data_IF_482481245362
#
_entry.id   IF_482481245362
#
_cell.length_a   1.000
_cell.length_b   1.000
_cell.length_c   1.000
_cell.angle_alpha   90.00
_cell.angle_beta   90.00
_cell.angle_gamma   90.00
#
_symmetry.space_group_name_H-M   'P 1'
#
loop_
_entity.id
_entity.type
_entity.pdbx_description
1 polymer ?
#
# COMPACT_ATOMS: atom_id res chain seq x y z
N UNK A 1 30.02 -7.09 -10.33
CA UNK A 1 28.72 -7.11 -10.14
C UNK A 1 27.78 -5.87 -9.73
N UNK A 2 26.71 -5.45 -10.60
CA UNK A 2 25.92 -3.91 -10.60
C UNK A 2 25.22 -4.11 -9.70
N UNK A 3 24.83 -3.53 -8.29
CA UNK A 3 23.87 -3.65 -7.39
C UNK A 3 22.79 -2.75 -7.58
N UNK A 4 21.49 -3.19 -8.01
CA UNK A 4 20.66 -1.96 -8.08
C UNK A 4 20.37 -1.80 -6.44
N UNK A 5 20.28 -0.32 -6.01
CA UNK A 5 19.63 0.63 -5.09
C UNK A 5 18.61 1.62 -5.83
N UNK A 6 17.43 1.56 -4.78
CA UNK A 6 16.65 3.08 -4.51
C UNK A 6 17.16 3.90 -3.31
N UNK A 7 17.60 4.79 -3.55
CA UNK A 7 17.80 5.88 -2.10
C UNK A 7 16.74 6.48 -1.70
N UNK A 8 15.58 7.13 -2.50
CA UNK A 8 14.49 7.45 -1.98
C UNK A 8 13.11 6.96 -2.32
N UNK A 9 12.39 7.00 -1.36
CA UNK A 9 10.86 6.38 -1.01
C UNK A 9 9.97 7.17 -0.70
N UNK A 10 8.83 7.11 -1.12
CA UNK A 10 7.48 7.89 -0.56
C UNK A 10 6.99 6.97 0.62
N UNK A 11 6.99 5.70 0.44
CA UNK A 11 6.04 4.90 0.95
C UNK A 11 7.35 4.12 2.38
N UNK A 12 7.42 5.32 3.82
CA UNK A 12 8.46 5.26 4.67
C UNK A 12 8.02 4.22 5.63
N UNK A 13 6.38 4.15 5.53
CA UNK A 13 6.03 3.11 6.55
C UNK A 13 5.14 2.24 5.58
N UNK A 14 5.15 1.00 6.23
CA UNK A 14 4.49 -0.12 5.40
C UNK A 14 3.94 -0.55 6.54
N UNK A 15 2.54 -1.53 6.92
CA UNK A 15 2.11 -2.39 7.51
C UNK A 15 1.59 -3.68 6.81
N UNK A 16 1.99 -4.99 6.99
CA UNK A 16 1.70 -6.23 6.21
C UNK A 16 1.07 -6.98 7.60
N UNK A 17 -0.10 -7.11 7.41
CA UNK A 17 -0.86 -7.81 8.31
C UNK A 17 -1.09 -9.78 7.45
N UNK A 18 -0.40 -10.77 7.74
CA UNK A 18 -0.35 -12.11 6.97
C UNK A 18 -0.42 -12.93 8.13
N UNK A 19 -1.05 -14.12 7.67
CA UNK A 19 -0.96 -15.24 8.49
C UNK A 19 -2.35 -16.26 7.55
N UNK A 20 -2.35 -17.47 8.09
CA UNK A 20 -2.97 -18.29 8.26
C UNK A 20 -4.68 -18.16 7.66
N UNK A 21 -5.23 -18.79 7.11
CA UNK A 21 -7.01 -18.42 6.69
C UNK A 21 -7.82 -18.81 8.04
N UNK A 22 -8.37 -18.14 8.70
CA UNK A 22 -9.07 -18.39 9.79
C UNK A 22 -8.34 -18.05 11.07
N UNK A 23 -7.17 -17.17 11.00
CA UNK A 23 -6.66 -16.62 12.34
C UNK A 23 -7.09 -15.38 12.45
N UNK A 24 -8.04 -14.62 12.12
CA UNK A 24 -8.81 -13.82 12.44
C UNK A 24 -8.09 -12.62 11.90
N UNK A 25 -6.86 -12.22 10.71
CA UNK A 25 -6.73 -11.41 9.99
C UNK A 25 -7.75 -10.46 9.71
N UNK A 26 -8.86 -10.77 9.32
CA UNK A 26 -9.48 -9.51 8.52
C UNK A 26 -10.25 -8.62 9.72
N UNK A 27 -10.20 -9.05 10.80
CA UNK A 27 -10.87 -8.09 12.14
C UNK A 27 -9.68 -7.54 12.28
N UNK A 28 -8.36 -7.62 12.73
CA UNK A 28 -6.91 -7.32 12.67
C UNK A 28 -6.82 -5.99 11.72
N UNK A 29 -7.12 -6.66 10.11
CA UNK A 29 -6.70 -5.34 9.19
C UNK A 29 -7.65 -4.41 9.08
N UNK A 30 -9.12 -4.39 9.57
CA UNK A 30 -9.93 -3.63 9.92
C UNK A 30 -9.86 -2.39 11.14
N UNK A 31 -9.18 -3.37 12.00
CA UNK A 31 -8.37 -2.64 13.63
C UNK A 31 -7.28 -1.94 13.29
N UNK A 32 -6.53 -2.62 12.62
CA UNK A 32 -5.48 -1.55 12.07
C UNK A 32 -5.51 -0.08 10.81
N UNK A 33 -6.13 -0.54 10.53
CA UNK A 33 -6.95 0.51 9.00
C UNK A 33 -7.71 1.87 9.70
N UNK A 34 -8.05 1.43 11.07
CA UNK A 34 -8.54 2.75 11.70
C UNK A 34 -7.14 3.31 12.67
N UNK A 35 -6.68 3.29 12.40
CA UNK A 35 -5.42 3.91 13.06
C UNK A 35 -4.75 5.09 13.15
N UNK A 36 -4.13 5.93 13.18
CA UNK A 36 -3.97 7.20 12.87
C UNK A 36 -2.98 6.96 11.83
N UNK A 37 -3.31 7.73 10.43
CA UNK A 37 -2.27 7.44 8.98
C UNK A 37 -2.07 6.53 8.58
N UNK A 38 -2.78 5.40 9.01
CA UNK A 38 -3.21 3.90 8.10
C UNK A 38 -4.04 4.10 7.50
N UNK A 39 -3.00 4.00 6.03
CA UNK A 39 -4.36 4.01 5.31
C UNK A 39 -5.36 2.34 4.81
N UNK A 40 -6.11 2.41 4.04
CA UNK A 40 -7.29 1.61 3.48
C UNK A 40 -6.51 0.05 3.39
N UNK A 41 -7.28 -1.14 4.12
CA UNK A 41 -6.81 -2.40 3.07
C UNK A 41 -6.78 -2.27 1.56
N UNK A 42 -5.16 -2.39 1.18
CA UNK A 42 -5.19 -3.17 0.16
C UNK A 42 -4.25 -4.44 -0.18
N UNK A 43 -4.58 -5.01 -1.38
CA UNK A 43 -3.98 -6.51 -1.95
C UNK A 43 -2.66 -5.87 -2.68
N UNK A 44 -1.73 -6.56 -2.18
CA UNK A 44 -0.73 -6.61 -3.09
C UNK A 44 0.10 -7.68 -3.71
N UNK A 45 -0.53 -8.20 -4.66
CA UNK A 45 0.15 -9.75 -5.08
C UNK A 45 1.09 -9.70 -5.79
N UNK A 46 1.39 -8.58 -6.47
CA UNK A 46 2.98 -8.26 -6.85
C UNK A 46 4.58 -8.38 -5.81
N UNK A 47 3.59 -8.10 -4.66
CA UNK A 47 5.14 -8.57 -3.38
C UNK A 47 5.29 -9.66 -3.29
N UNK A 48 3.73 -10.22 -3.19
CA UNK A 48 4.04 -11.62 -2.78
C UNK A 48 4.95 -12.80 -3.97
N UNK A 49 4.73 -12.01 -5.17
CA UNK A 49 5.25 -12.71 -6.43
C UNK A 49 6.90 -12.47 -6.68
N UNK A 50 7.19 -10.97 -6.03
CA UNK A 50 8.45 -10.74 -5.66
C UNK A 50 9.27 -12.04 -4.86
N UNK A 51 8.42 -11.90 -3.71
CA UNK A 51 9.17 -12.65 -2.60
C UNK A 51 9.09 -13.90 -3.16
N UNK A 52 8.11 -14.79 -3.22
CA UNK A 52 8.23 -15.80 -4.17
C UNK A 52 9.72 -16.22 -5.05
N UNK A 53 9.69 -15.24 -6.26
CA UNK A 53 10.73 -15.54 -6.93
C UNK A 53 11.98 -15.20 -6.57
N UNK A 54 12.44 -14.43 -5.36
CA UNK A 54 13.05 -14.62 -4.67
C UNK A 54 13.76 -15.75 -3.69
N UNK A 55 12.71 -16.17 -2.96
CA UNK A 55 12.74 -17.16 -2.16
C UNK A 55 13.18 -18.72 -3.37
N UNK A 56 12.75 -18.59 -4.39
CA UNK A 56 13.53 -19.45 -5.70
C UNK A 56 14.52 -19.33 -6.11
N UNK A 57 15.25 -18.19 -5.65
CA UNK A 57 16.27 -18.00 -5.88
C UNK A 57 16.53 -17.19 -7.50
N UNK A 58 15.51 -16.89 -8.08
CA UNK A 58 15.32 -16.42 -9.89
C UNK A 58 15.56 -15.36 -9.41
N UNK A 59 15.62 -14.47 -8.80
CA UNK A 59 15.94 -12.71 -8.90
C UNK A 59 17.27 -12.31 -7.31
N UNK A 60 18.09 -11.53 -7.66
CA UNK A 60 18.82 -11.23 -6.83
C UNK A 60 18.06 -9.75 -5.94
N UNK A 61 18.95 -10.46 -4.43
CA UNK A 61 18.46 -9.31 -2.95
C UNK A 61 17.73 -7.97 -3.54
N UNK A 62 18.86 -7.26 -4.13
CA UNK A 62 18.91 -6.15 -4.91
C UNK A 62 17.24 -5.67 -5.79
N UNK A 63 17.22 -6.27 -6.43
CA UNK A 63 16.55 -6.30 -7.52
C UNK A 63 15.21 -6.56 -6.44
N UNK A 64 14.73 -7.65 -6.05
CA UNK A 64 13.96 -7.84 -4.81
C UNK A 64 13.51 -6.63 -4.18
N UNK A 65 14.44 -6.00 -3.07
CA UNK A 65 14.03 -5.00 -2.70
C UNK A 65 13.50 -3.44 -3.26
N UNK A 66 14.63 -3.28 -4.47
CA UNK A 66 14.21 -2.42 -5.18
C UNK A 66 12.74 -2.14 -6.22
N UNK A 67 12.62 -3.56 -6.25
CA UNK A 67 10.72 -3.79 -6.96
C UNK A 67 9.66 -3.60 -5.85
N UNK A 68 10.35 -4.11 -4.72
CA UNK A 68 8.97 -4.25 -3.65
C UNK A 68 8.90 -2.37 -3.54
N UNK A 69 10.23 -1.69 -3.18
CA UNK A 69 9.87 -0.48 -3.26
C UNK A 69 9.62 0.53 -3.87
N UNK A 70 9.31 0.22 -5.36
CA UNK A 70 9.17 0.71 -6.72
C UNK A 70 7.38 0.36 -6.53
N UNK A 71 7.06 -0.75 -6.21
CA UNK A 71 5.31 -1.18 -5.98
C UNK A 71 4.64 -0.54 -5.05
N UNK A 72 5.60 -0.31 -3.55
CA UNK A 72 4.99 0.54 -2.66
C UNK A 72 4.84 1.77 -2.48
N UNK A 73 5.63 2.74 -3.52
CA UNK A 73 5.69 3.83 -3.60
C UNK A 73 4.76 4.41 -4.99
N UNK A 74 4.19 3.67 -5.60
CA UNK A 74 3.66 3.72 -6.68
C UNK A 74 1.96 3.28 -6.43
N UNK A 75 1.82 2.40 -5.20
CA UNK A 75 0.60 2.05 -4.57
C UNK A 75 0.32 2.90 -3.48
N UNK A 76 0.98 3.49 -2.69
CA UNK A 76 0.52 4.81 -2.05
C UNK A 76 0.36 6.45 -2.57
N UNK A 77 1.24 6.55 -3.62
CA UNK A 77 1.22 7.79 -4.67
C UNK A 77 -0.49 7.32 -5.76
N UNK A 78 -0.96 6.11 -5.92
CA UNK A 78 -2.14 6.08 -6.52
C UNK A 78 -3.34 6.29 -5.41
N UNK A 79 -2.93 5.48 -4.37
CA UNK A 79 -4.30 5.84 -3.37
C UNK A 79 -4.28 7.14 -2.71
N UNK A 80 -2.74 7.80 -2.66
CA UNK A 80 -3.31 9.10 -2.24
C UNK A 80 -3.81 10.18 -3.60
N UNK A 81 -3.92 9.96 -4.86
CA UNK A 81 -4.73 10.37 -5.86
C UNK A 81 -5.65 9.84 -5.85
N UNK A 82 -6.39 9.00 -5.08
CA UNK A 82 -7.47 8.68 -5.40
C UNK A 82 -8.09 7.28 -6.67
N UNK A 83 -6.32 7.04 -7.09
CA UNK A 83 -6.62 6.02 -8.00
C UNK A 83 -6.59 4.71 -7.29
N UNK A 84 -6.68 3.46 -8.18
CA UNK A 84 -6.71 2.07 -7.69
C UNK A 84 -7.12 2.02 -6.30
N UNK A 85 -8.15 2.45 -6.02
CA UNK A 85 -9.08 2.16 -4.40
C UNK A 85 -10.34 1.47 -5.34
N UNK A 86 -10.49 0.99 -4.25
CA UNK A 86 -11.79 -0.31 -4.82
C UNK A 86 -13.60 0.94 -4.14
N UNK A 87 -14.65 0.68 -4.43
CA UNK A 87 -15.51 1.44 -4.45
C UNK A 87 -16.24 0.34 -4.77
N UNK A 88 -16.12 -0.67 -5.43
CA UNK A 88 -17.17 -2.21 -4.92
C UNK A 88 -17.82 -2.11 -3.52
N UNK A 89 -19.26 -2.25 -3.18
CA UNK A 89 -19.69 -2.30 -1.79
C UNK A 89 -19.56 -3.74 -1.00
N UNK A 90 -19.31 -4.59 -2.13
CA UNK A 90 -19.39 -6.21 -1.51
C UNK A 90 -17.78 -6.30 -0.71
N UNK A 91 -17.08 -5.90 -1.46
CA UNK A 91 -15.62 -5.92 -1.28
C UNK A 91 -15.09 -5.53 0.12
N UNK A 92 -14.19 -6.56 0.72
CA UNK A 92 -13.88 -6.38 2.06
C UNK A 92 -12.81 -4.93 1.81
N UNK A 93 -12.49 -5.00 0.83
CA UNK A 93 -11.30 -3.85 0.72
C UNK A 93 -12.07 -2.46 0.09
N UNK A 94 -13.03 -2.28 0.14
CA UNK A 94 -13.93 -1.24 -0.13
C UNK A 94 -13.48 -0.09 0.55
N UNK A 95 -13.49 1.08 0.03
CA UNK A 95 -13.22 2.14 0.64
C UNK A 95 -14.77 2.83 1.64
N UNK A 96 -15.85 1.97 1.16
CA UNK A 96 -16.86 2.11 1.79
C UNK A 96 -17.08 1.36 3.23
N UNK A 97 -15.92 0.49 2.94
CA UNK A 97 -15.55 -0.29 4.18
C UNK A 97 -14.78 0.07 5.21
N UNK A 98 -14.44 1.16 4.88
CA UNK A 98 -13.02 2.13 5.94
C UNK A 98 -13.34 2.94 6.79
N UNK A 99 -12.62 2.89 7.89
CA UNK A 99 -13.48 4.10 8.49
C UNK A 99 -14.03 5.15 8.53
N UNK A 100 -13.43 5.82 7.36
CA UNK A 100 -13.86 6.94 7.17
C UNK A 100 -13.58 7.26 5.78
N UNK A 101 -14.91 6.82 5.25
CA UNK A 101 -14.91 6.68 3.56
C UNK A 101 -15.02 8.14 3.08
N UNK A 102 -15.73 9.28 3.97
CA UNK A 102 -15.29 10.37 3.11
C UNK A 102 -14.21 10.55 2.38
N UNK A 103 -12.96 10.25 3.60
CA UNK A 103 -11.66 10.41 2.78
C UNK A 103 -11.02 9.97 1.49
N UNK A 104 -11.83 9.14 1.37
CA UNK A 104 -11.22 8.77 -0.33
C UNK A 104 -12.26 9.06 -1.00
N UNK A 105 -13.12 9.50 -0.84
CA UNK A 105 -14.50 10.75 -1.87
C UNK A 105 -14.06 11.71 -1.93
N UNK A 106 -13.07 12.53 -1.05
CA UNK A 106 -12.58 13.94 -1.43
C UNK A 106 -11.33 13.64 -2.18
N UNK A 107 -10.70 12.86 -1.71
CA UNK A 107 -9.32 12.73 -2.84
C UNK A 107 -9.92 12.46 -4.59
N UNK A 108 -11.17 11.87 -4.72
CA UNK A 108 -11.39 11.56 -5.69
C UNK A 108 -11.80 13.09 -6.67
N UNK A 109 -12.01 14.06 -5.96
CA UNK A 109 -11.70 15.32 -5.98
C UNK A 109 -10.95 16.78 -5.81
N UNK A 110 -9.88 16.19 -4.74
CA UNK A 110 -8.56 16.59 -4.77
C UNK A 110 -8.38 16.86 -5.91
N UNK A 111 -6.66 17.92 -5.76
CA UNK A 111 -5.83 17.71 -6.85
C UNK A 111 -4.75 16.99 -6.60
N UNK A 112 -4.29 16.55 -7.99
CA UNK A 112 -3.98 15.04 -8.27
C UNK A 112 -2.52 15.66 -8.43
N UNK A 113 -1.65 14.70 -9.24
CA UNK A 113 -0.31 14.62 -9.98
C UNK A 113 0.96 15.73 -8.72
N UNK A 114 1.03 16.41 -9.85
CA UNK A 114 2.57 17.11 -8.83
C UNK A 114 1.87 17.30 -7.19
N UNK A 115 0.81 17.55 -7.03
CA UNK A 115 0.77 18.42 -5.73
C UNK A 115 0.62 16.51 -4.57
N UNK A 116 0.74 15.45 -5.19
CA UNK A 116 0.52 14.53 -4.05
C UNK A 116 2.03 14.39 -3.31
N UNK A 117 3.09 14.02 -4.05
CA UNK A 117 4.37 14.39 -3.68
C UNK A 117 4.88 14.67 -2.39
N UNK A 118 4.13 16.39 -2.39
CA UNK A 118 4.21 17.23 -0.92
C UNK A 118 3.13 16.51 -0.58
N UNK A 119 1.83 16.15 -0.51
CA UNK A 119 0.85 15.91 0.19
C UNK A 119 1.45 14.51 0.89
N UNK A 120 2.19 13.70 0.69
CA UNK A 120 2.52 12.67 1.14
C UNK A 120 3.92 12.95 2.27
N UNK A 121 4.58 14.15 1.98
CA UNK A 121 5.49 14.61 2.88
C UNK A 121 4.53 15.13 3.88
N UNK A 122 3.88 15.49 3.86
CA UNK A 122 3.09 16.44 4.91
C UNK A 122 2.10 15.38 5.81
N UNK A 123 1.07 14.40 5.15
CA UNK A 123 0.60 13.38 5.74
C UNK A 123 1.27 12.19 6.68
N UNK A 124 2.13 11.24 6.12
CA UNK A 124 3.55 10.91 6.33
C UNK A 124 2.32 9.66 6.15
N UNK A 125 1.48 8.89 5.31
CA UNK A 125 0.52 7.85 5.65
C UNK A 125 1.07 6.66 6.03
N UNK A 126 0.81 5.97 6.29
CA UNK A 126 0.78 4.26 6.83
C UNK A 126 0.67 3.19 5.80
N UNK A 127 1.19 2.66 4.59
CA UNK A 127 0.41 1.85 3.56
C UNK A 127 0.21 0.25 4.24
N UNK A 128 -0.80 0.36 4.07
CA UNK A 128 -1.28 -0.99 4.23
C UNK A 128 -1.59 -2.24 3.23
N UNK A 129 -1.04 -3.37 4.40
CA UNK A 129 -1.16 -5.03 2.99
C UNK A 129 -2.49 -5.86 4.05
#
# INVERSE_FOLDING_TARGET
MVTLSRKNYFAEKIVFVDGLPGCGKTLFSSIISAMDKVELLSYSYEIEHICQLFYLEKIQLDAAKTMISIQTDLKLYNTMMGRDVNFRPSDLSSALNYYNPSKYFNRLNDVGDAAIPEKIIQEKPILNF
#
